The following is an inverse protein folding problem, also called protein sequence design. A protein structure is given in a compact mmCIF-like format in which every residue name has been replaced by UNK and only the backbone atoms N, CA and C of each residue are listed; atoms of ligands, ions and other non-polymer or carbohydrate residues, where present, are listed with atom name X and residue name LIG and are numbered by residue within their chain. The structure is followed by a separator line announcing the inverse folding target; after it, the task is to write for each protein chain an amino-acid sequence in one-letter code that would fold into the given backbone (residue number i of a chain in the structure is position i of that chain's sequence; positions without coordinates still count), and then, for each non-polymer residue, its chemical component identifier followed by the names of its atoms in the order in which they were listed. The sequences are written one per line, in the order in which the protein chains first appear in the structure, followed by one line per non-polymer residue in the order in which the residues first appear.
data_IF_711878914428
#
_entry.id   IF_711878914428
#
_cell.length_a   1.000
_cell.length_b   1.000
_cell.length_c   1.000
_cell.angle_alpha   90.00
_cell.angle_beta   90.00
_cell.angle_gamma   90.00
#
_symmetry.space_group_name_H-M   'P 1'
#
loop_
_entity.id
_entity.type
_entity.pdbx_description
1 polymer ?
#
# COMPACT_ATOMS: atom_id res chain seq x y z
N UNK A 1 28.18 12.82 -49.19
CA UNK A 1 26.94 12.44 -49.03
C UNK A 1 27.15 11.73 -47.89
N UNK A 2 25.92 12.29 -47.07
CA UNK A 2 25.42 12.00 -45.94
C UNK A 2 26.17 11.87 -44.30
N UNK A 3 25.96 12.21 -43.49
CA UNK A 3 27.07 12.39 -42.18
C UNK A 3 26.49 11.42 -41.69
N UNK A 4 27.44 10.68 -40.90
CA UNK A 4 27.23 9.72 -39.96
C UNK A 4 25.83 9.78 -38.97
N UNK A 5 25.20 8.69 -38.62
CA UNK A 5 24.24 8.64 -37.67
C UNK A 5 24.63 7.29 -36.75
N UNK A 6 25.05 7.09 -36.49
CA UNK A 6 25.44 5.74 -35.46
C UNK A 6 25.75 6.43 -34.19
N UNK A 7 24.15 6.67 -33.38
CA UNK A 7 23.65 7.07 -32.11
C UNK A 7 24.19 5.76 -31.21
N UNK A 8 25.85 5.44 -31.03
CA UNK A 8 25.73 4.45 -29.87
C UNK A 8 24.89 4.45 -28.63
N UNK A 9 23.65 3.83 -28.57
CA UNK A 9 22.65 3.78 -27.58
C UNK A 9 23.96 3.18 -26.26
N UNK A 10 24.49 3.79 -25.47
CA UNK A 10 25.44 3.01 -24.49
C UNK A 10 24.12 2.94 -23.68
N UNK A 11 24.27 1.06 -23.13
CA UNK A 11 23.27 0.90 -22.18
C UNK A 11 23.38 1.37 -21.05
N UNK A 12 22.42 1.80 -20.33
CA UNK A 12 22.64 2.32 -19.03
C UNK A 12 23.25 1.73 -18.12
N UNK A 13 24.14 1.96 -17.28
CA UNK A 13 25.00 1.15 -16.24
C UNK A 13 23.74 0.49 -15.31
N UNK A 14 22.45 1.30 -15.26
CA UNK A 14 21.18 1.27 -14.26
C UNK A 14 20.44 0.44 -15.11
N UNK A 15 20.79 -1.10 -14.51
CA UNK A 15 18.91 -1.79 -14.58
C UNK A 15 17.91 -0.90 -15.10
N UNK A 16 16.75 -1.19 -15.35
CA UNK A 16 15.88 -0.31 -15.94
C UNK A 16 15.30 -0.52 -14.66
N UNK A 17 14.32 0.81 -14.24
CA UNK A 17 13.63 0.79 -12.72
C UNK A 17 12.93 -0.08 -12.51
N UNK A 18 12.38 -0.65 -11.61
CA UNK A 18 11.38 -1.84 -11.38
C UNK A 18 9.80 -1.20 -11.47
N UNK A 19 8.79 -1.91 -12.19
CA UNK A 19 7.41 -1.03 -12.59
C UNK A 19 6.97 0.05 -11.33
N UNK A 20 7.56 -0.21 -10.26
CA UNK A 20 7.48 0.61 -8.86
C UNK A 20 7.94 1.55 -8.70
N UNK A 21 9.39 1.36 -9.19
CA UNK A 21 10.24 2.46 -9.49
C UNK A 21 9.77 3.94 -10.11
N UNK A 22 9.15 3.42 -11.26
CA UNK A 22 8.53 4.10 -12.45
C UNK A 22 7.22 4.73 -12.11
N UNK A 23 6.31 3.75 -11.22
CA UNK A 23 5.20 4.27 -11.42
C UNK A 23 5.06 5.45 -10.29
N UNK A 24 6.30 4.69 -8.72
CA UNK A 24 5.66 5.55 -7.90
C UNK A 24 6.99 7.11 -8.28
N UNK A 25 7.44 7.47 -9.37
CA UNK A 25 8.10 8.20 -9.74
C UNK A 25 6.89 8.99 -10.88
N UNK A 26 5.93 8.60 -10.73
CA UNK A 26 4.59 9.22 -11.40
C UNK A 26 3.74 10.02 -9.93
N UNK A 27 3.27 9.07 -9.50
CA UNK A 27 2.82 9.40 -7.78
C UNK A 27 3.28 10.53 -7.21
N UNK A 28 2.64 11.71 -6.88
CA UNK A 28 3.40 12.77 -5.78
C UNK A 28 2.58 12.24 -4.73
N UNK A 29 3.87 11.52 -3.73
CA UNK A 29 3.38 11.93 -2.36
C UNK A 29 2.34 13.16 -1.69
N UNK A 30 3.22 14.35 -2.29
CA UNK A 30 2.81 15.46 -1.24
C UNK A 30 1.41 15.85 -2.62
N UNK A 31 1.31 15.87 -3.37
CA UNK A 31 -0.20 15.93 -4.09
C UNK A 31 -1.22 14.31 -3.58
N UNK A 32 -0.91 13.50 -3.52
CA UNK A 32 -1.76 12.62 -2.92
C UNK A 32 -2.45 12.77 -1.59
N UNK A 33 -1.19 13.11 -0.58
CA UNK A 33 -1.83 13.46 0.58
C UNK A 33 -2.38 14.91 0.96
N UNK A 34 -2.37 15.87 0.20
CA UNK A 34 -3.56 16.46 -0.11
C UNK A 34 -4.80 16.25 -0.60
N UNK A 35 -4.52 15.65 -1.35
CA UNK A 35 -5.85 14.90 -2.04
C UNK A 35 -6.82 14.25 -0.89
N UNK A 36 -5.95 13.27 0.04
CA UNK A 36 -6.46 12.25 0.98
C UNK A 36 -7.17 13.00 2.55
N UNK A 37 -6.08 14.59 2.62
CA UNK A 37 -6.22 15.07 3.84
C UNK A 37 -8.13 16.07 3.31
N UNK A 38 -8.49 16.00 2.12
CA UNK A 38 -9.18 16.43 1.86
C UNK A 38 -10.53 15.35 1.99
N UNK A 39 -10.31 14.56 2.57
CA UNK A 39 -11.18 13.46 2.21
C UNK A 39 -12.02 13.21 3.77
N UNK A 40 -13.31 12.25 3.44
CA UNK A 40 -14.00 11.88 4.89
C UNK A 40 -13.01 11.45 6.34
N UNK A 41 -11.86 10.67 6.26
CA UNK A 41 -11.04 9.90 6.67
C UNK A 41 -9.59 10.64 7.25
N UNK A 42 -9.52 11.88 6.35
CA UNK A 42 -8.07 12.68 6.13
C UNK A 42 -7.02 11.58 6.46
N UNK A 43 -7.27 10.76 5.78
CA UNK A 43 -5.93 9.68 5.95
C UNK A 43 -4.53 9.99 5.20
N UNK A 44 -3.54 9.22 5.86
CA UNK A 44 -2.27 9.60 5.11
C UNK A 44 -1.86 8.95 3.69
N UNK A 45 -0.92 9.27 3.11
CA UNK A 45 -0.95 8.36 2.03
C UNK A 45 -0.61 6.50 2.37
N UNK A 46 0.10 6.15 3.29
CA UNK A 46 0.65 5.17 4.13
C UNK A 46 -0.65 4.50 4.53
N UNK A 47 -1.87 4.81 5.77
CA UNK A 47 -2.81 4.67 5.99
C UNK A 47 -3.87 4.44 4.74
N UNK A 48 -4.15 5.50 3.66
CA UNK A 48 -4.91 4.91 2.85
C UNK A 48 -4.33 3.69 1.97
N UNK A 49 -3.19 3.55 1.40
CA UNK A 49 -2.39 2.26 0.87
C UNK A 49 -3.02 0.84 1.94
N UNK A 50 -2.68 0.83 3.33
CA UNK A 50 -2.90 0.17 4.50
C UNK A 50 -4.56 -0.11 4.35
N UNK A 51 -5.05 0.47 4.13
CA UNK A 51 -6.61 0.04 3.81
C UNK A 51 -7.05 -0.42 2.71
N UNK A 52 -6.24 -0.32 1.55
CA UNK A 52 -6.55 -1.12 0.67
C UNK A 52 -6.15 -2.33 0.15
N UNK A 53 -5.06 -2.60 1.08
CA UNK A 53 -4.32 -3.86 1.41
C UNK A 53 -5.68 -4.25 1.92
N UNK A 54 -5.87 -4.56 3.29
CA UNK A 54 -7.15 -4.63 4.23
C UNK A 54 -7.57 -5.43 3.43
N UNK A 55 -8.61 -4.27 2.30
CA UNK A 55 -9.46 -4.55 1.43
C UNK A 55 -9.53 -6.12 0.77
N UNK A 56 -8.06 -6.21 0.01
CA UNK A 56 -7.78 -6.76 -0.58
C UNK A 56 -7.82 -8.16 -0.15
N UNK A 57 -6.75 -8.00 0.97
CA UNK A 57 -6.07 -9.29 1.47
C UNK A 57 -7.63 -9.53 2.44
N UNK A 58 -8.37 -9.46 2.70
CA UNK A 58 -9.51 -9.78 3.66
C UNK A 58 -10.79 -10.16 2.60
N UNK A 59 -10.35 -10.58 1.34
CA UNK A 59 -11.42 -10.33 0.46
C UNK A 59 -12.82 -10.00 -0.33
N UNK A 60 -12.25 -8.47 0.22
CA UNK A 60 -13.53 -8.14 -0.25
C UNK A 60 -13.83 -8.36 -1.78
N UNK A 61 -15.10 -8.03 -2.63
CA UNK A 61 -15.72 -8.81 -3.72
C UNK A 61 -15.57 -7.31 -4.69
N UNK A 62 -15.14 -5.68 -3.97
CA UNK A 62 -15.03 -4.61 -4.99
C UNK A 62 -13.85 -3.99 -4.11
N UNK A 63 -12.97 -4.43 -3.92
CA UNK A 63 -12.06 -4.17 -3.03
C UNK A 63 -11.53 -2.13 -3.58
N UNK A 64 -11.27 -2.13 -4.50
CA UNK A 64 -11.23 -0.02 -5.56
C UNK A 64 -12.06 0.47 -4.94
N UNK A 65 -12.99 -0.11 -5.20
CA UNK A 65 -14.73 0.30 -5.07
C UNK A 65 -14.95 1.11 -3.95
N UNK A 66 -15.18 0.00 -3.38
CA UNK A 66 -15.25 0.43 -1.39
C UNK A 66 -13.82 1.13 -0.78
N UNK A 67 -12.72 0.83 -1.06
CA UNK A 67 -11.66 2.01 -0.69
C UNK A 67 -12.13 3.36 -1.39
N UNK A 68 -11.75 3.55 -2.53
CA UNK A 68 -12.34 5.02 -3.01
C UNK A 68 -13.27 5.64 -2.49
N UNK A 69 -14.90 4.70 -1.92
CA UNK A 69 -15.90 5.20 -1.33
C UNK A 69 -15.52 5.35 0.02
N UNK A 70 -14.83 4.74 1.12
CA UNK A 70 -14.16 5.56 2.01
C UNK A 70 -13.39 6.42 2.13
N UNK A 71 -12.32 6.42 1.35
CA UNK A 71 -11.46 7.86 1.05
C UNK A 71 -11.84 8.97 0.54
N UNK A 72 -12.12 8.97 -0.18
CA UNK A 72 -13.43 10.18 -1.29
C UNK A 72 -14.95 9.58 -1.24
N UNK A 73 -16.04 9.78 -0.55
CA UNK A 73 -17.42 9.54 -0.78
C UNK A 73 -17.90 10.62 -1.44
N UNK A 74 -17.04 11.92 -1.43
CA UNK A 74 -17.88 13.04 -2.56
C UNK A 74 -17.22 13.62 -3.63
N UNK A 75 -16.15 12.77 -4.26
CA UNK A 75 -15.45 12.84 -5.58
C UNK A 75 -15.96 12.68 -6.44
N UNK A 76 -17.24 11.96 -6.26
CA UNK A 76 -17.96 12.14 -7.70
C UNK A 76 -18.88 13.30 -8.08
N UNK A 77 -18.78 14.08 -6.75
CA UNK A 77 -20.07 15.52 -7.14
C UNK A 77 -19.40 16.46 -7.93
N UNK A 78 -18.06 16.66 -7.69
CA UNK A 78 -16.99 17.41 -8.46
C UNK A 78 -16.17 17.34 -10.05
N UNK A 79 -16.80 16.93 -10.82
CA UNK A 79 -16.20 16.38 -11.87
C UNK A 79 -15.15 16.96 -12.43
N UNK A 80 -15.52 18.35 -12.32
CA UNK A 80 -14.94 19.56 -13.22
C UNK A 80 -13.73 20.16 -12.64
N UNK A 81 -13.07 19.51 -11.75
CA UNK A 81 -11.71 20.09 -10.93
C UNK A 81 -11.00 19.20 -10.95
N UNK A 82 -9.89 19.80 -11.89
CA UNK A 82 -8.47 18.92 -12.21
C UNK A 82 -8.09 18.42 -11.47
N UNK A 83 -7.86 18.88 -9.97
CA UNK A 83 -6.96 18.55 -9.05
C UNK A 83 -7.55 17.43 -8.22
N UNK A 84 -9.23 17.47 -8.58
CA UNK A 84 -9.62 15.85 -8.15
C UNK A 84 -9.74 15.23 -8.98
N UNK A 85 -9.82 15.21 -10.26
CA UNK A 85 -9.57 13.92 -11.27
C UNK A 85 -7.88 13.42 -11.71
N UNK A 86 -7.17 14.40 -10.94
CA UNK A 86 -5.31 13.92 -11.17
C UNK A 86 -5.16 13.18 -9.50
N UNK A 87 -6.02 13.63 -8.75
CA UNK A 87 -6.02 12.54 -6.88
C UNK A 87 -6.53 11.30 -7.26
N UNK A 88 -7.94 11.24 -8.44
CA UNK A 88 -8.80 10.08 -8.25
C UNK A 88 -7.64 8.93 -9.44
N UNK A 89 -7.22 9.51 -10.19
CA UNK A 89 -6.42 8.57 -11.22
C UNK A 89 -4.92 8.09 -10.73
N UNK A 90 -4.59 8.92 -9.59
CA UNK A 90 -3.52 8.07 -8.92
C UNK A 90 -3.66 7.19 -7.87
N UNK A 91 -4.87 7.46 -7.08
CA UNK A 91 -5.36 6.25 -5.91
C UNK A 91 -5.52 5.03 -6.91
N UNK A 92 -6.11 5.20 -8.10
CA UNK A 92 -6.87 4.18 -9.54
C UNK A 92 -5.47 3.57 -9.61
N UNK A 93 -4.23 4.04 -9.86
CA UNK A 93 -3.14 3.59 -10.71
C UNK A 93 -2.35 2.88 -9.18
N UNK A 94 -2.36 3.67 -7.92
CA UNK A 94 -1.68 3.15 -7.07
C UNK A 94 -2.88 1.46 -6.64
N UNK A 95 -4.17 1.43 -6.73
CA UNK A 95 -5.11 0.04 -6.62
C UNK A 95 -4.53 -0.54 -7.99
N UNK A 96 -4.74 -0.44 -8.61
CA UNK A 96 -3.98 -1.63 -9.95
C UNK A 96 -2.58 -1.91 -9.78
N UNK A 97 -1.44 -1.28 -9.17
CA UNK A 97 0.30 -1.78 -9.13
C UNK A 97 -0.33 -2.47 -7.75
N UNK A 98 -0.71 -1.88 -6.69
CA UNK A 98 -1.10 -3.08 -5.35
C UNK A 98 -1.55 -4.23 -5.59
N UNK A 99 -3.08 -4.18 -6.39
CA UNK A 99 -3.28 -5.83 -7.09
C UNK A 99 -2.36 -6.49 -7.83
N UNK A 100 -1.61 -6.00 -8.76
CA UNK A 100 -0.44 -6.33 -9.55
C UNK A 100 0.70 -7.50 -8.51
N UNK A 101 1.24 -6.61 -7.60
CA UNK A 101 2.07 -6.82 -6.78
C UNK A 101 1.36 -8.19 -5.80
N UNK A 102 0.34 -8.10 -5.26
CA UNK A 102 -0.52 -8.98 -3.98
C UNK A 102 -0.79 -10.26 -5.36
N UNK A 103 -1.08 -10.10 -6.62
CA UNK A 103 -1.42 -11.60 -7.46
C UNK A 103 -0.06 -12.07 -7.89
N UNK A 104 0.71 -11.08 -8.18
CA UNK A 104 2.48 -11.38 -9.02
C UNK A 104 3.07 -12.35 -8.39
N UNK A 105 3.89 -12.67 -9.16
CA UNK A 105 5.27 -13.77 -8.19
C UNK A 105 6.50 -13.64 -7.91
N UNK A 106 6.74 -12.47 -8.81
CA UNK A 106 8.01 -11.89 -8.99
C UNK A 106 8.32 -11.14 -8.35
N UNK A 107 7.57 -9.83 -7.58
CA UNK A 107 8.07 -8.62 -6.75
C UNK A 107 7.66 -8.56 -5.61
N UNK A 108 6.15 -9.39 -5.30
CA UNK A 108 5.47 -9.49 -4.17
C UNK A 108 4.75 -7.82 -3.39
N UNK A 109 4.20 -8.04 -2.85
CA UNK A 109 3.52 -6.29 -2.01
C UNK A 109 4.80 -5.11 -2.09
N UNK A 110 4.79 -4.58 -2.26
CA UNK A 110 5.30 -3.33 -1.40
C UNK A 110 5.15 -2.28 -0.73
N UNK A 111 4.90 -1.67 0.53
CA UNK A 111 4.18 -0.83 1.03
C UNK A 111 4.95 0.62 0.75
N UNK A 112 3.43 1.18 0.67
CA UNK A 112 3.84 2.65 0.57
C UNK A 112 4.21 3.55 1.30
N UNK A 113 5.20 3.58 1.70
CA UNK A 113 6.19 4.36 2.52
C UNK A 113 7.22 5.77 2.30
N UNK A 114 7.73 6.47 3.31
CA UNK A 114 8.01 7.66 2.60
C UNK A 114 9.43 7.00 2.07
N UNK A 115 10.53 7.29 1.16
CA UNK A 115 11.45 7.23 0.84
C UNK A 115 13.01 7.26 1.78
N UNK A 116 13.76 6.05 2.06
CA UNK A 116 14.54 5.88 3.09
C UNK A 116 15.27 6.88 3.40
N UNK A 117 15.65 7.96 2.58
CA UNK A 117 16.17 9.23 2.86
C UNK A 117 15.79 9.87 3.85
N UNK A 118 13.99 9.61 3.68
CA UNK A 118 13.03 10.45 4.65
C UNK A 118 13.66 10.18 6.26
N UNK A 119 13.53 10.89 7.66
CA UNK A 119 13.75 10.78 9.02
C UNK A 119 13.03 9.50 9.32
N UNK A 120 13.95 8.50 10.46
CA UNK A 120 13.54 7.57 10.90
C UNK A 120 11.90 6.95 10.95
N UNK A 121 11.93 8.51 12.11
CA UNK A 121 10.57 8.77 12.66
C UNK A 121 9.53 8.82 11.95
N UNK A 122 9.43 9.70 10.95
CA UNK A 122 8.60 9.31 9.38
C UNK A 122 7.90 9.07 9.28
N UNK A 123 9.54 7.35 9.08
CA UNK A 123 8.93 6.42 7.99
C UNK A 123 8.06 5.63 9.05
N UNK A 124 8.66 4.98 10.47
CA UNK A 124 7.82 4.84 11.40
C UNK A 124 6.59 5.12 11.38
N UNK A 125 5.90 7.11 11.66
CA UNK A 125 5.00 7.02 11.89
C UNK A 125 4.12 6.73 10.37
N UNK A 126 4.85 6.41 9.50
CA UNK A 126 3.89 5.85 8.10
C UNK A 126 3.71 4.47 8.21
N UNK A 127 4.58 3.91 8.73
CA UNK A 127 4.12 2.20 8.93
C UNK A 127 3.59 1.94 9.90
N UNK A 128 3.33 2.88 11.17
CA UNK A 128 2.02 2.95 11.89
C UNK A 128 0.56 3.40 11.12
N UNK A 129 0.71 3.66 10.50
CA UNK A 129 -0.49 4.66 9.76
C UNK A 129 -0.81 3.48 8.51
N UNK A 130 -0.15 2.71 7.98
CA UNK A 130 -0.05 1.66 6.94
C UNK A 130 -0.85 0.70 7.82
N UNK A 131 -0.40 0.00 8.94
CA UNK A 131 -0.82 -1.06 9.66
C UNK A 131 -1.89 -0.41 10.22
N UNK A 132 -2.67 0.90 10.68
CA UNK A 132 -4.08 1.13 11.34
C UNK A 132 -4.80 0.85 10.02
N UNK A 133 -4.45 1.30 8.93
CA UNK A 133 -5.48 1.19 7.71
C UNK A 133 -5.72 -0.25 7.12
N UNK A 134 -4.55 -1.09 7.42
CA UNK A 134 -4.62 -2.51 7.28
C UNK A 134 -5.95 -3.08 8.28
N UNK A 135 -5.64 -2.58 9.57
CA UNK A 135 -6.53 -2.72 10.55
C UNK A 135 -7.94 -2.54 10.47
N UNK A 136 -8.27 -1.11 10.45
CA UNK A 136 -9.55 -0.60 10.30
C UNK A 136 -10.38 -1.08 8.99
N UNK A 137 -9.84 -1.41 7.51
CA UNK A 137 -10.41 -1.89 6.92
C UNK A 137 -10.79 -3.77 7.36
N UNK A 138 -9.94 -4.50 7.51
CA UNK A 138 -10.13 -5.80 7.95
C UNK A 138 -11.48 -5.50 9.05
N UNK A 139 -11.58 -4.62 10.06
CA UNK A 139 -12.56 -4.26 11.14
C UNK A 139 -13.89 -3.97 10.35
N UNK A 140 -13.97 -3.41 9.16
CA UNK A 140 -15.22 -3.34 8.28
C UNK A 140 -15.80 -4.30 7.42
N UNK A 141 -14.93 -5.48 6.92
CA UNK A 141 -15.24 -6.60 6.59
C UNK A 141 -16.58 -7.56 7.46
N UNK A 142 -17.51 -7.86 6.42
CA UNK A 142 -18.28 -9.30 7.07
C UNK A 142 -17.29 -10.26 7.03
N UNK A 143 -17.28 -10.77 8.33
CA UNK A 143 -16.32 -12.09 8.43
C UNK A 143 -17.15 -13.15 8.75
N UNK A 144 -18.77 -13.27 8.41
CA UNK A 144 -19.44 -14.10 9.08
C UNK A 144 -19.39 -15.12 8.41
N UNK A 145 -19.46 -15.06 6.93
CA UNK A 145 -19.09 -16.16 5.91
C UNK A 145 -17.49 -16.97 6.22
N UNK A 146 -16.84 -16.61 6.48
CA UNK A 146 -15.46 -16.86 6.45
C UNK A 146 -14.30 -16.20 7.51
N UNK A 147 -14.91 -17.07 9.11
CA UNK A 147 -13.75 -16.54 9.66
C UNK A 147 -12.19 -16.88 9.45
N UNK A 148 -11.38 -15.57 10.04
CA UNK A 148 -9.97 -16.22 9.90
C UNK A 148 -9.28 -17.01 10.25
N UNK A 149 -8.22 -17.72 10.04
CA UNK A 149 -7.54 -18.72 10.53
C UNK A 149 -6.97 -18.10 11.91
N UNK A 150 -6.65 -19.21 12.47
CA UNK A 150 -5.79 -19.07 13.80
C UNK A 150 -4.38 -18.72 13.55
N UNK A 151 -3.58 -18.73 12.17
CA UNK A 151 -2.63 -18.07 11.50
C UNK A 151 -2.96 -16.61 11.40
N UNK A 152 -4.06 -15.96 10.67
CA UNK A 152 -4.44 -14.80 10.53
C UNK A 152 -4.84 -14.31 11.13
N UNK A 153 -5.79 -14.97 12.64
CA UNK A 153 -5.81 -14.25 13.48
C UNK A 153 -4.70 -13.57 14.58
N UNK A 154 -3.54 -14.59 14.48
CA UNK A 154 -2.57 -14.04 14.82
C UNK A 154 -1.28 -13.03 14.62
N UNK A 155 -1.33 -13.08 13.22
CA UNK A 155 -0.82 -11.64 12.07
C UNK A 155 -1.70 -10.49 12.69
N UNK A 156 -3.44 -10.80 12.69
CA UNK A 156 -3.78 -9.63 13.30
C UNK A 156 -3.45 -8.61 14.46
N UNK A 157 -3.08 -9.82 15.72
CA UNK A 157 -3.26 -9.65 17.15
C UNK A 157 -1.51 -9.23 17.04
N UNK A 158 -0.66 -9.32 16.17
CA UNK A 158 1.26 -8.62 16.04
C UNK A 158 1.24 -7.30 15.44
N UNK A 159 -0.11 -7.19 14.64
CA UNK A 159 -0.22 -5.56 14.03
C UNK A 159 -0.95 -4.95 14.66
N UNK A 160 -1.41 -5.30 16.04
CA UNK A 160 -2.37 -4.46 16.97
C UNK A 160 -1.22 -4.57 17.70
N UNK A 161 -0.13 -5.05 18.10
CA UNK A 161 0.79 -4.84 19.10
C UNK A 161 2.24 -3.64 18.15
N UNK A 162 2.30 -3.97 16.67
CA UNK A 162 2.71 -2.77 16.16
C UNK A 162 2.28 -1.17 16.05
N UNK A 163 0.77 -1.28 16.46
CA UNK A 163 0.38 -0.09 16.89
C UNK A 163 0.19 0.46 18.06
N UNK A 164 1.34 -0.09 18.72
CA UNK A 164 1.43 0.49 20.34
C UNK A 164 3.09 0.63 20.27
N UNK A 165 3.25 0.78 19.30
CA UNK A 165 5.09 0.71 19.56
C UNK A 165 5.30 2.76 19.95
N UNK A 166 6.02 3.00 20.68
CA UNK A 166 6.52 4.24 20.83
C UNK A 166 6.72 4.88 19.84
N UNK A 167 6.34 5.95 19.41
CA UNK A 167 6.70 6.60 18.09
C UNK A 167 7.83 8.16 18.71
N UNK A 168 7.46 8.32 19.72
CA UNK A 168 7.82 9.86 20.22
C UNK A 168 9.22 9.96 20.37
N UNK A 169 10.19 8.33 21.09
CA UNK A 169 11.04 8.56 21.75
C UNK A 169 11.69 7.92 20.17
N UNK A 170 11.78 7.02 19.50
CA UNK A 170 12.29 7.19 18.17
C UNK A 170 13.77 8.24 18.40
N UNK A 171 15.17 7.42 18.80
CA UNK A 171 16.29 8.23 17.81
C UNK A 171 17.08 7.32 16.77
N UNK A 172 17.17 8.36 16.36
CA UNK A 172 18.20 8.25 15.26
C UNK A 172 19.04 7.30 15.02
N UNK A 173 19.21 6.28 15.22
CA UNK A 173 20.40 5.60 15.48
C UNK A 173 20.18 3.72 14.43
N UNK A 174 21.33 3.21 14.29
CA UNK A 174 21.43 2.10 13.75
C UNK A 174 20.48 0.58 13.65
N UNK A 175 20.46 1.04 15.18
CA UNK A 175 19.56 -0.19 15.66
C UNK A 175 18.14 0.13 15.55
N UNK A 176 17.77 1.16 15.54
CA UNK A 176 16.29 1.48 15.55
C UNK A 176 15.95 1.66 13.69
N UNK A 177 16.83 1.96 12.92
CA UNK A 177 16.70 1.54 11.74
C UNK A 177 16.55 0.67 11.01
N UNK A 178 17.67 -0.67 11.50
CA UNK A 178 17.36 -2.30 11.30
C UNK A 178 15.93 -2.81 12.13
N UNK A 179 15.41 -2.34 13.12
CA UNK A 179 14.40 -2.24 13.67
C UNK A 179 13.04 -2.10 12.38
N UNK A 180 13.14 -0.83 12.23
CA UNK A 180 12.07 -0.21 11.40
C UNK A 180 12.36 -1.78 9.88
N UNK A 181 13.14 -1.56 9.84
CA UNK A 181 13.19 -2.62 8.15
C UNK A 181 13.03 -3.57 8.37
N UNK A 182 13.17 -4.71 9.63
CA UNK A 182 12.66 -5.67 10.19
C UNK A 182 11.31 -5.99 9.95
N UNK A 183 10.37 -4.93 10.66
CA UNK A 183 9.07 -4.59 11.15
C UNK A 183 8.35 -4.26 10.00
N UNK A 184 9.02 -3.46 8.66
CA UNK A 184 8.37 -3.59 7.69
C UNK A 184 8.07 -4.51 6.77
N UNK A 185 9.07 -5.37 7.28
CA UNK A 185 9.12 -6.46 6.02
C UNK A 185 8.27 -8.12 6.89
N UNK A 186 8.42 -7.73 8.03
CA UNK A 186 7.35 -8.68 8.70
C UNK A 186 6.03 -8.07 7.80
N UNK A 187 5.16 -6.96 8.36
CA UNK A 187 4.22 -6.16 7.85
C UNK A 187 3.94 -7.03 6.54
N UNK A 188 4.90 -6.69 5.49
CA UNK A 188 4.54 -6.84 4.00
C UNK A 188 4.43 -8.46 3.87
N UNK A 189 5.36 -9.71 4.38
CA UNK A 189 5.40 -10.89 4.21
C UNK A 189 4.11 -11.00 4.79
N UNK A 190 3.75 -10.74 6.26
CA UNK A 190 2.23 -10.88 6.60
C UNK A 190 0.76 -11.05 6.26
N UNK A 191 0.95 -9.45 5.36
CA UNK A 191 0.06 -9.18 4.52
C UNK A 191 -0.09 -9.83 3.14
N UNK A 192 1.00 -10.43 2.62
CA UNK A 192 0.84 -11.49 1.30
C UNK A 192 0.69 -13.16 1.90
N UNK A 193 0.73 -12.95 3.42
CA UNK A 193 0.51 -15.00 3.65
C UNK A 193 -1.37 -14.42 4.07
N UNK A 194 -1.41 -13.34 4.38
CA UNK A 194 -3.40 -13.48 4.91
C UNK A 194 -3.88 -13.26 3.19
N UNK A 195 -3.33 -12.45 2.45
CA UNK A 195 -4.02 -12.38 0.54
C UNK A 195 -3.76 -14.23 0.14
N UNK A 196 -3.02 -14.60 0.55
CA UNK A 196 -2.59 -16.10 0.17
C UNK A 196 -3.88 -17.12 0.49
N UNK A 197 -3.91 -16.77 1.99
CA UNK A 197 -4.75 -17.72 2.33
C UNK A 197 -5.80 -17.22 2.43
N UNK A 198 -6.62 -16.16 2.55
CA UNK A 198 -7.82 -15.73 1.94
C UNK A 198 -8.08 -15.49 1.02
N UNK A 199 -7.89 -15.61 -0.43
CA UNK A 199 -8.41 -14.99 -1.48
C UNK A 199 -7.52 -16.35 -2.44
N UNK A 200 -6.52 -16.44 -2.62
CA UNK A 200 -5.83 -17.48 -3.33
C UNK A 200 -6.57 -19.16 -2.98
N UNK A 201 -6.32 -19.20 -1.91
CA UNK A 201 -7.10 -20.83 -1.42
C UNK A 201 -8.65 -20.74 -1.56
N UNK A 202 -9.22 -19.61 -1.38
CA UNK A 202 -10.71 -19.73 -1.60
C UNK A 202 -11.12 -19.53 -2.99
N UNK A 203 -10.76 -19.18 -4.04
CA UNK A 203 -10.71 -19.33 -5.42
C UNK A 203 -10.70 -21.26 -5.68
N UNK A 204 -9.77 -21.62 -5.09
CA UNK A 204 -9.07 -23.14 -5.36
C UNK A 204 -10.27 -24.16 -5.05
N UNK A 205 -10.96 -23.82 -4.06
CA UNK A 205 -12.20 -25.00 -4.14
C UNK A 205 -13.23 -24.23 -4.60
N UNK A 206 -13.65 -25.38 -5.33
CA UNK A 206 -15.13 -24.79 -6.28
C UNK A 206 -16.39 -24.93 -4.95
N UNK A 207 -17.19 -24.01 -5.18
CA UNK A 207 -18.23 -24.23 -4.68
C UNK A 207 -19.28 -25.22 -4.88
N UNK A 208 -19.45 -26.56 -3.86
CA UNK A 208 -20.18 -27.36 -3.52
C UNK A 208 -21.66 -27.70 -3.83
#
# INVERSE_FOLDING_TARGET
MVAGLLIFLCPSPFPAPSPREEVATNIDDARLARYLAAGALCATPSEAHGILCGLMCGGDADPESTWLQQIRPDAEAEPGDLSIQEGREALGELARLTRKELEGSEFGLVLFLPDDARPLAERATALYDWVRGFLYAWGTLDHTGAQPSAETSEILRDFTDVTRMDLDGLDDDEQNEEALTEVSEFIRVAAMTIYQERVVARAHVPES
#
